data_IF_457216913450
#
_entry.id   IF_457216913450
#
_cell.length_a   1.000
_cell.length_b   1.000
_cell.length_c   1.000
_cell.angle_alpha   90.00
_cell.angle_beta   90.00
_cell.angle_gamma   90.00
#
_symmetry.space_group_name_H-M   'P 1'
#
loop_
_entity.id
_entity.type
_entity.pdbx_description
1 polymer ?
#
# COMPACT_ATOMS: atom_id res chain seq x y z
N UNK A 1 -14.39 4.31 -14.08
CA UNK A 1 -14.81 4.86 -12.71
C UNK A 1 -13.81 4.22 -11.78
N UNK A 2 -13.29 4.51 -11.11
CA UNK A 2 -12.38 3.79 -10.12
C UNK A 2 -13.08 3.49 -8.48
N UNK A 3 -12.93 2.91 -8.20
CA UNK A 3 -13.12 2.61 -6.65
C UNK A 3 -13.05 3.38 -6.13
N UNK A 4 -12.25 4.47 -5.56
CA UNK A 4 -12.02 5.44 -5.13
C UNK A 4 -13.20 6.42 -5.18
N UNK A 5 -13.33 6.99 -6.83
CA UNK A 5 -14.32 7.68 -7.05
C UNK A 5 -15.87 7.33 -6.76
N UNK A 6 -16.21 5.99 -6.74
CA UNK A 6 -17.34 5.51 -6.24
C UNK A 6 -17.56 5.79 -4.44
N UNK A 7 -16.46 5.24 -3.92
CA UNK A 7 -16.50 5.27 -2.55
C UNK A 7 -16.50 7.22 -2.31
N UNK A 8 -15.73 8.19 -2.64
CA UNK A 8 -16.15 9.33 -2.30
C UNK A 8 -17.38 9.86 -2.90
N UNK A 9 -17.71 9.67 -3.87
CA UNK A 9 -19.32 9.88 -3.75
C UNK A 9 -20.37 9.20 -2.93
N UNK A 10 -20.55 7.53 -2.58
CA UNK A 10 -21.08 7.19 -1.68
C UNK A 10 -20.74 8.14 -0.31
N UNK A 11 -19.89 8.18 0.22
CA UNK A 11 -19.64 9.03 1.42
C UNK A 11 -19.97 10.52 1.34
N UNK A 12 -19.46 10.95 0.17
CA UNK A 12 -19.82 12.92 -0.02
C UNK A 12 -21.47 12.41 0.03
N UNK A 13 -22.32 11.56 -0.28
CA UNK A 13 -23.84 11.89 -0.68
C UNK A 13 -24.41 12.07 0.66
N UNK A 14 -24.92 13.09 0.79
CA UNK A 14 -25.63 13.51 1.98
C UNK A 14 -27.11 12.81 1.81
N UNK A 15 -27.20 11.73 1.94
CA UNK A 15 -28.15 11.00 2.40
C UNK A 15 -29.50 11.82 2.90
N UNK A 16 -29.77 12.26 3.64
CA UNK A 16 -30.72 13.35 4.02
C UNK A 16 -30.93 14.02 3.16
N UNK A 17 -30.73 14.50 1.95
CA UNK A 17 -31.27 15.78 1.12
C UNK A 17 -31.40 14.78 -0.09
N UNK A 18 -31.29 13.78 -0.15
CA UNK A 18 -31.25 12.09 -1.13
C UNK A 18 -32.99 12.22 -1.21
N UNK A 19 -32.92 11.88 0.35
CA UNK A 19 -34.58 11.64 1.12
C UNK A 19 -35.21 12.39 0.57
N UNK A 20 -34.89 13.40 1.22
CA UNK A 20 -36.10 14.82 1.29
C UNK A 20 -36.86 14.96 -0.80
N UNK A 21 -36.30 14.06 -1.75
CA UNK A 21 -36.40 14.39 -2.90
C UNK A 21 -36.97 13.02 -3.20
N UNK A 22 -36.48 11.67 -2.74
CA UNK A 22 -36.95 10.63 -3.23
C UNK A 22 -38.85 10.15 -3.02
N UNK A 23 -39.47 9.76 -4.49
CA UNK A 23 -40.43 8.55 -4.30
C UNK A 23 -40.76 7.90 -3.26
N UNK A 24 -39.35 7.04 -3.18
CA UNK A 24 -39.41 5.63 -2.03
C UNK A 24 -38.46 6.02 -1.37
N UNK A 25 -38.19 6.64 -0.23
CA UNK A 25 -37.58 6.46 0.40
C UNK A 25 -36.36 5.27 1.01
N UNK A 26 -37.33 4.50 1.37
CA UNK A 26 -37.24 3.31 2.32
C UNK A 26 -36.28 2.42 1.06
N UNK A 27 -36.74 2.34 -0.15
CA UNK A 27 -36.11 1.59 -1.22
C UNK A 27 -34.71 2.12 -1.70
N UNK A 28 -34.53 3.38 -2.04
CA UNK A 28 -34.03 3.87 -1.68
C UNK A 28 -32.65 3.92 -0.70
N UNK A 29 -32.82 3.82 0.37
CA UNK A 29 -31.95 3.62 1.14
C UNK A 29 -31.80 2.35 1.87
N UNK A 30 -32.20 1.09 1.08
CA UNK A 30 -31.88 -0.05 1.00
C UNK A 30 -31.10 -0.44 0.04
N UNK A 31 -31.21 0.14 -1.16
CA UNK A 31 -29.98 0.30 -2.25
C UNK A 31 -28.95 0.69 -1.93
N UNK A 32 -28.20 2.08 -1.33
CA UNK A 32 -27.61 2.58 -1.03
C UNK A 32 -26.46 1.89 0.11
N UNK A 33 -27.52 1.63 1.15
CA UNK A 33 -26.78 0.33 2.26
C UNK A 33 -25.91 -0.94 1.50
N UNK A 34 -26.99 -1.44 0.31
CA UNK A 34 -26.29 -2.64 -0.45
C UNK A 34 -25.24 -2.50 -0.80
N UNK A 35 -25.39 -1.30 -1.87
CA UNK A 35 -23.93 -1.00 -2.70
C UNK A 35 -23.03 -0.14 -1.60
N UNK A 36 -22.97 0.29 -0.18
CA UNK A 36 -22.23 0.44 0.74
C UNK A 36 -21.18 -0.83 1.23
N UNK A 37 -22.57 -1.92 1.13
CA UNK A 37 -22.03 -3.11 2.02
C UNK A 37 -21.26 -3.71 0.85
N UNK A 38 -21.68 -3.61 -0.91
CA UNK A 38 -21.13 -4.42 -2.08
C UNK A 38 -19.24 -3.92 -1.68
N UNK A 39 -19.32 -2.14 -1.83
CA UNK A 39 -18.08 -1.45 -2.20
C UNK A 39 -17.31 -1.96 -0.68
N UNK A 40 -17.67 -1.99 0.71
CA UNK A 40 -16.85 -2.30 1.35
C UNK A 40 -16.02 -3.65 1.55
N UNK A 41 -16.92 -4.53 0.91
CA UNK A 41 -15.99 -5.81 0.13
C UNK A 41 -14.95 -5.58 -0.94
N UNK A 42 -14.94 -5.18 -1.90
CA UNK A 42 -14.13 -4.32 -2.70
C UNK A 42 -13.00 -4.20 -2.03
N UNK A 43 -13.47 -2.75 -1.29
CA UNK A 43 -12.27 -2.44 -1.04
C UNK A 43 -11.31 -3.18 0.07
N UNK A 44 -12.23 -4.00 0.98
CA UNK A 44 -11.38 -4.70 2.06
C UNK A 44 -10.65 -5.89 1.05
N UNK A 45 -11.00 -6.67 -0.08
CA UNK A 45 -10.44 -7.10 -1.00
C UNK A 45 -8.92 -6.52 -1.58
N UNK A 46 -9.21 -4.86 -2.20
CA UNK A 46 -7.91 -4.75 -2.78
C UNK A 46 -7.20 -4.25 -1.70
N UNK A 47 -7.22 -3.88 -0.12
CA UNK A 47 -6.62 -3.54 0.85
C UNK A 47 -5.61 -5.13 1.28
N UNK A 48 -6.34 -5.86 1.44
CA UNK A 48 -5.00 -7.32 1.09
C UNK A 48 -4.54 -8.10 0.00
N UNK A 49 -5.01 -7.39 -0.75
CA UNK A 49 -4.09 -7.95 -2.41
C UNK A 49 -2.72 -6.71 -2.09
N UNK A 50 -3.10 -5.41 -1.58
CA UNK A 50 -1.64 -4.41 -1.44
C UNK A 50 -1.17 -5.14 -0.38
N UNK A 51 -1.66 -5.33 0.98
CA UNK A 51 -0.99 -6.09 1.62
C UNK A 51 -0.19 -7.14 1.63
N UNK A 52 -0.81 -8.23 0.52
CA UNK A 52 -0.21 -9.31 0.03
C UNK A 52 1.08 -8.63 -0.41
N UNK A 53 1.22 -7.62 -1.81
CA UNK A 53 2.02 -6.82 -2.45
C UNK A 53 3.04 -6.61 -1.45
N UNK A 54 2.87 -5.71 -0.74
CA UNK A 54 3.64 -5.53 0.39
C UNK A 54 4.48 -5.98 1.03
N UNK A 55 4.04 -7.43 1.74
CA UNK A 55 5.00 -8.46 1.69
C UNK A 55 6.10 -9.00 1.53
N UNK A 56 5.45 -8.96 0.00
CA UNK A 56 6.56 -9.08 -1.27
C UNK A 56 7.35 -8.47 -1.70
N UNK A 57 7.24 -7.73 -1.34
CA UNK A 57 8.09 -6.22 -1.92
C UNK A 57 9.30 -6.23 -0.99
N UNK A 58 8.57 -6.42 1.05
CA UNK A 58 9.24 -6.64 1.91
C UNK A 58 10.64 -7.65 1.60
N UNK A 59 10.02 -8.90 1.58
CA UNK A 59 11.15 -9.98 1.25
C UNK A 59 12.19 -9.37 -0.11
N UNK A 60 12.17 -9.00 -0.99
CA UNK A 60 12.50 -8.71 -1.97
C UNK A 60 13.70 -7.32 -1.21
N UNK A 61 13.30 -6.75 -0.58
CA UNK A 61 14.19 -5.64 0.32
C UNK A 61 14.84 -6.48 0.86
N UNK A 62 14.72 -6.90 1.97
CA UNK A 62 15.22 -8.24 2.46
C UNK A 62 16.34 -9.10 2.06
N UNK A 63 16.01 -9.37 0.94
CA UNK A 63 17.35 -10.36 -0.34
C UNK A 63 17.57 -9.38 -0.40
N UNK A 64 17.90 -8.35 -1.13
CA UNK A 64 18.84 -7.03 -2.00
C UNK A 64 19.52 -6.63 -0.40
N UNK A 65 19.07 -6.17 0.64
CA UNK A 65 19.94 -5.93 2.05
C UNK A 65 20.65 -6.68 2.19
N UNK A 66 20.35 -8.23 2.06
CA UNK A 66 21.66 -9.06 2.18
C UNK A 66 22.60 -9.03 1.71
N UNK A 67 22.32 -8.96 -0.41
CA UNK A 67 23.38 -8.51 -0.69
C UNK A 67 24.39 -7.30 -0.38
N UNK A 68 23.80 -6.81 -0.13
CA UNK A 68 24.32 -5.26 0.01
C UNK A 68 25.24 -5.25 0.82
N UNK A 69 24.69 -6.02 2.28
CA UNK A 69 25.55 -6.76 3.14
C UNK A 69 26.44 -7.57 2.81
N UNK A 70 26.44 -8.20 2.33
CA UNK A 70 27.87 -8.91 1.65
C UNK A 70 28.99 -8.74 0.85
N UNK A 71 28.35 -8.11 -0.07
CA UNK A 71 29.26 -7.24 -0.53
C UNK A 71 30.30 -6.09 0.25
N UNK A 72 29.55 -5.37 1.09
CA UNK A 72 29.77 -4.71 2.12
C UNK A 72 31.18 -5.59 3.22
N UNK A 73 30.80 -6.60 3.69
CA UNK A 73 31.62 -7.29 4.34
C UNK A 73 32.77 -8.10 3.16
N UNK A 74 32.59 -7.98 2.24
CA UNK A 74 33.83 -8.51 1.12
C UNK A 74 34.65 -7.31 0.97
N UNK A 75 34.11 -6.09 0.87
CA UNK A 75 34.93 -4.96 0.97
C UNK A 75 35.85 -5.30 2.19
N UNK A 76 35.54 -5.01 3.26
CA UNK A 76 35.81 -4.61 4.49
C UNK A 76 37.08 -6.39 4.39
N UNK A 77 36.69 -7.48 4.39
CA UNK A 77 37.56 -8.44 4.01
C UNK A 77 38.81 -8.17 3.22
N UNK A 78 38.89 -7.22 1.75
CA UNK A 78 39.47 -6.98 1.00
C UNK A 78 40.64 -6.56 1.52
N UNK A 79 40.04 -4.95 1.96
CA UNK A 79 40.96 -4.29 2.94
C UNK A 79 41.47 -4.75 4.01
N UNK A 80 41.23 -5.41 4.86
CA UNK A 80 41.79 -6.17 5.73
C UNK A 80 43.59 -6.87 5.42
N UNK A 81 43.13 -7.65 4.40
CA UNK A 81 44.04 -8.26 3.36
C UNK A 81 44.64 -7.45 2.39
N UNK A 82 44.38 -6.19 2.53
CA UNK A 82 45.50 -5.12 1.68
C UNK A 82 45.21 -5.55 0.05
N UNK A 83 44.02 -5.87 -0.36
CA UNK A 83 43.47 -6.21 -1.87
C UNK A 83 42.52 -4.74 -2.07
N UNK A 84 42.89 -3.23 -2.21
CA UNK A 84 42.98 -2.48 -2.59
C UNK A 84 41.80 -2.62 -4.03
N UNK A 85 42.26 -3.08 -5.25
CA UNK A 85 41.28 -3.40 -6.03
C UNK A 85 39.81 -4.11 -6.01
N UNK A 86 40.74 -5.42 -5.47
CA UNK A 86 39.21 -5.95 -5.13
C UNK A 86 38.07 -5.49 -4.06
N UNK A 87 38.36 -4.59 -2.82
CA UNK A 87 37.88 -3.39 -2.06
C UNK A 87 36.52 -2.53 -2.97
N UNK A 88 37.81 -2.29 -4.07
CA UNK A 88 36.94 -1.19 -4.96
C UNK A 88 36.00 -2.04 -5.53
N UNK A 89 36.09 -2.60 -6.27
CA UNK A 89 35.29 -3.41 -7.07
C UNK A 89 33.95 -3.90 -6.02
N UNK A 90 34.27 -4.25 -5.17
CA UNK A 90 33.03 -5.16 -4.02
C UNK A 90 32.62 -3.57 -3.45
N UNK A 91 33.10 -2.95 -3.16
CA UNK A 91 32.39 -1.10 -2.89
C UNK A 91 31.49 -0.64 -4.15
N UNK A 92 31.84 -1.21 -5.51
CA UNK A 92 31.14 -0.75 -6.51
C UNK A 92 30.32 -1.30 -6.62
N UNK A 93 30.33 -3.01 -6.45
CA UNK A 93 28.84 -3.68 -6.23
C UNK A 93 27.63 -3.45 -4.88
N UNK A 94 28.31 -2.96 -3.80
CA UNK A 94 27.92 -2.75 -3.09
C UNK A 94 26.87 -1.19 -3.19
N UNK A 95 27.12 -0.25 -4.04
CA UNK A 95 26.80 0.86 -4.15
C UNK A 95 25.59 0.78 -4.97
N UNK A 96 25.76 -0.73 -6.08
CA UNK A 96 24.55 -0.81 -7.13
C UNK A 96 23.55 -1.76 -6.18
N UNK A 97 23.96 -2.09 -5.31
CA UNK A 97 22.82 -2.85 -4.29
C UNK A 97 22.41 -1.65 -3.32
N UNK A 98 22.90 -0.77 -2.77
CA UNK A 98 22.18 -0.21 -2.10
C UNK A 98 21.70 1.33 -2.93
N UNK A 99 21.81 1.42 -4.36
CA UNK A 99 20.57 2.12 -5.22
C UNK A 99 19.38 1.13 -5.19
N UNK A 100 19.26 0.17 -5.52
CA UNK A 100 18.47 -0.90 -5.47
C UNK A 100 17.44 -1.02 -4.59
N UNK A 101 17.99 -0.82 -3.16
CA UNK A 101 17.54 -0.62 -1.99
C UNK A 101 16.73 0.45 -1.60
N UNK A 102 17.43 1.51 -1.84
CA UNK A 102 16.93 3.05 -1.89
C UNK A 102 15.55 2.62 -2.84
N UNK A 103 15.21 2.43 -3.95
CA UNK A 103 14.18 2.28 -4.92
C UNK A 103 13.21 1.51 -4.71
N UNK A 104 13.57 0.22 -3.55
CA UNK A 104 12.23 -0.53 -2.94
C UNK A 104 11.64 0.04 -1.81
N UNK A 105 12.73 0.85 -0.65
CA UNK A 105 12.32 1.48 0.04
C UNK A 105 10.81 2.20 -0.20
N UNK A 106 11.62 3.38 -1.60
CA UNK A 106 10.73 4.27 -1.88
C UNK A 106 8.65 3.72 -2.47
N UNK A 107 9.26 2.12 -3.33
CA UNK A 107 8.24 1.58 -3.87
C UNK A 107 7.57 0.98 -2.35
N UNK A 108 7.94 0.66 -1.31
CA UNK A 108 7.57 0.12 -0.10
C UNK A 108 6.41 1.21 0.87
N UNK A 109 7.52 2.54 0.77
CA UNK A 109 6.75 3.35 1.19
C UNK A 109 5.34 3.27 0.68
N UNK A 110 5.14 3.94 -0.92
CA UNK A 110 4.22 4.28 -0.97
C UNK A 110 3.23 3.31 -1.42
N UNK A 111 3.25 2.05 -0.92
CA UNK A 111 2.24 0.55 -1.13
C UNK A 111 1.93 0.91 0.97
N UNK A 112 2.66 1.35 1.61
CA UNK A 112 2.35 1.63 3.28
C UNK A 112 1.52 2.77 2.85
N UNK A 113 1.41 4.17 2.57
CA UNK A 113 0.84 5.05 2.56
C UNK A 113 -0.68 4.40 1.85
N UNK A 114 -1.02 3.67 0.63
CA UNK A 114 -1.70 3.12 0.27
C UNK A 114 -3.06 2.27 0.79
N UNK A 115 -1.91 1.22 1.75
CA UNK A 115 -2.55 0.41 2.75
C UNK A 115 -3.32 1.75 3.80
N UNK A 116 -2.81 2.33 4.71
CA UNK A 116 -3.46 3.11 5.21
C UNK A 116 -4.47 4.26 5.18
N UNK A 117 -4.16 4.37 3.29
CA UNK A 117 -5.89 5.41 2.87
C UNK A 117 -7.05 4.19 2.81
N UNK A 118 -6.40 3.06 2.29
CA UNK A 118 -7.70 1.71 2.16
C UNK A 118 -8.15 1.62 3.63
N UNK A 119 -7.74 1.63 4.92
CA UNK A 119 -7.91 1.46 6.33
C UNK A 119 -8.70 2.65 6.60
N UNK A 120 -8.64 3.61 6.11
CA UNK A 120 -9.15 4.83 6.64
C UNK A 120 -10.40 4.87 5.79
N UNK A 121 -10.39 4.71 4.73
CA UNK A 121 -11.77 4.52 4.13
C UNK A 121 -13.05 3.57 4.09
N UNK A 122 -12.18 1.94 4.45
CA UNK A 122 -13.18 1.26 5.08
C UNK A 122 -13.60 1.28 6.49
N UNK A 123 -13.07 2.42 7.16
CA UNK A 123 -13.55 2.67 8.72
C UNK A 123 -14.60 3.93 8.12
N UNK A 124 -14.39 5.07 7.37
CA UNK A 124 -15.16 5.47 6.96
C UNK A 124 -16.49 4.93 6.80
N UNK A 125 -16.59 4.23 5.96
CA UNK A 125 -17.54 3.37 5.12
C UNK A 125 -18.12 2.71 6.28
N UNK A 126 -17.48 2.28 7.25
CA UNK A 126 -18.24 1.05 8.14
C UNK A 126 -19.24 2.24 8.98
N UNK A 127 -18.29 3.03 9.72
CA UNK A 127 -19.29 4.26 10.07
C UNK A 127 -20.23 4.84 9.38
N UNK A 128 -19.83 5.17 8.56
CA UNK A 128 -21.75 5.37 7.69
C UNK A 128 -22.42 4.36 7.64
N UNK A 129 -22.14 3.13 7.58
CA UNK A 129 -22.85 1.72 7.57
C UNK A 129 -23.49 1.70 8.88
N UNK A 130 -23.17 2.19 10.00
CA UNK A 130 -24.02 2.26 11.59
C UNK A 130 -24.35 2.97 11.70
N UNK A 131 -24.36 4.29 11.11
CA UNK A 131 -25.37 5.93 10.79
C UNK A 131 -26.48 5.57 10.01
N UNK A 132 -26.65 4.64 9.00
CA UNK A 132 -27.59 4.35 8.74
C UNK A 132 -28.84 3.51 8.71
#
# INVERSE_FOLDING_TARGET
MGIFTRFKDIVASNMSSMLDKAEDPEKLIKLMIREMEDTLIEIKSSCANAIANQKKVQRLLDDIQEKENFWANKAELAVAKGKDALARQALQEKRRYTQKTEAVEIELTELNMIIEQYRDDICELENKLKSA
#
